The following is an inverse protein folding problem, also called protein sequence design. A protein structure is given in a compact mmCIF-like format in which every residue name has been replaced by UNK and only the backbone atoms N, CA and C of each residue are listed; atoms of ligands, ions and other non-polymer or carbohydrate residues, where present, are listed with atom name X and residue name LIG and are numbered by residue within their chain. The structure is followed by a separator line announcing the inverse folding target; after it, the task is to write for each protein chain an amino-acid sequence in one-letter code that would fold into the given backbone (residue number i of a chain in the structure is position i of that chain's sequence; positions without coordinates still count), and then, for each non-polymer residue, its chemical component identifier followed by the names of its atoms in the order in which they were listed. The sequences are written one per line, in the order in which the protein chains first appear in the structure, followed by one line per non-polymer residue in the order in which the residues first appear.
data_IF_343114964889
#
_entry.id   IF_343114964889
#
_cell.length_a   1.000
_cell.length_b   1.000
_cell.length_c   1.000
_cell.angle_alpha   90.00
_cell.angle_beta   90.00
_cell.angle_gamma   90.00
#
_symmetry.space_group_name_H-M   'P 1'
#
loop_
_entity.id
_entity.type
_entity.pdbx_description
1 polymer ?
#
# COMPACT_ATOMS: atom_id res chain seq x y z
N UNK A 1 -6.25 2.08 18.69
CA UNK A 1 -5.34 2.69 18.73
C UNK A 1 -3.93 3.11 18.06
N UNK A 2 -3.84 3.84 17.83
CA UNK A 2 -2.81 4.76 16.92
C UNK A 2 -1.50 3.92 17.13
N UNK A 3 -1.19 2.98 16.91
CA UNK A 3 0.55 2.27 17.55
C UNK A 3 2.07 2.70 16.70
N UNK A 4 2.05 3.67 16.53
CA UNK A 4 3.10 4.87 15.35
C UNK A 4 4.40 4.46 16.01
N UNK A 5 4.62 4.37 17.17
CA UNK A 5 6.01 4.08 18.03
C UNK A 5 6.53 2.76 18.46
N UNK A 6 5.07 1.54 18.61
CA UNK A 6 5.05 0.19 19.27
C UNK A 6 5.71 -1.13 18.52
N UNK A 7 7.01 -1.20 18.64
CA UNK A 7 7.21 -2.58 18.12
C UNK A 7 6.45 -3.67 18.67
N UNK A 8 5.77 -3.60 19.59
CA UNK A 8 4.71 -4.77 20.15
C UNK A 8 3.49 -3.73 21.25
N UNK A 9 2.57 -4.63 20.56
CA UNK A 9 1.32 -4.10 20.94
C UNK A 9 0.99 -3.99 22.12
N UNK A 10 0.54 -5.34 22.79
CA UNK A 10 0.29 -5.71 23.96
C UNK A 10 1.56 -6.62 24.40
N UNK A 11 1.24 -6.69 26.20
CA UNK A 11 2.37 -7.60 26.64
C UNK A 11 1.40 -8.98 27.32
N UNK A 12 2.05 -10.08 27.77
CA UNK A 12 1.68 -11.37 28.01
C UNK A 12 0.26 -11.24 29.28
N UNK A 13 0.29 -10.63 30.24
CA UNK A 13 -0.63 -9.96 31.38
C UNK A 13 -1.76 -8.98 30.57
N UNK A 14 -1.36 -8.25 29.98
CA UNK A 14 -2.18 -7.55 28.89
C UNK A 14 -3.63 -8.76 28.48
N UNK A 15 -2.07 -9.17 27.52
CA UNK A 15 -3.81 -10.39 26.59
C UNK A 15 -4.44 -11.09 28.02
N UNK A 16 -3.94 -11.87 29.48
CA UNK A 16 -4.72 -12.37 30.11
C UNK A 16 -5.97 -11.61 31.08
N UNK A 17 -5.40 -10.23 31.07
CA UNK A 17 -6.50 -9.59 31.20
C UNK A 17 -8.05 -9.24 30.13
N UNK A 18 -7.48 -9.12 29.01
CA UNK A 18 -8.38 -8.95 27.96
C UNK A 18 -9.86 -10.30 28.16
N UNK A 19 -10.26 -10.65 29.01
CA UNK A 19 -11.11 -11.66 29.20
C UNK A 19 -12.13 -11.34 28.49
N UNK A 20 -12.93 -9.96 28.09
CA UNK A 20 -14.11 -9.63 27.43
C UNK A 20 -14.11 -8.89 26.36
N UNK A 21 -12.68 -9.05 25.87
CA UNK A 21 -12.52 -8.48 24.17
C UNK A 21 -12.96 -9.59 23.60
N UNK A 22 -14.14 -9.72 22.43
CA UNK A 22 -14.53 -10.39 21.57
C UNK A 22 -13.82 -9.72 19.85
N UNK A 23 -13.49 -8.86 20.08
CA UNK A 23 -13.23 -7.90 18.71
C UNK A 23 -12.27 -7.40 18.84
N UNK A 24 -11.38 -8.10 17.43
CA UNK A 24 -9.47 -6.86 17.87
C UNK A 24 -9.34 -6.88 16.30
N UNK A 25 -8.62 -5.15 16.41
CA UNK A 25 -8.19 -5.24 15.24
C UNK A 25 -7.41 -4.66 15.18
N UNK A 26 -5.83 -4.96 14.56
CA UNK A 26 -4.61 -4.32 14.68
C UNK A 26 -4.47 -3.89 13.13
N UNK A 27 -4.23 -2.76 13.23
CA UNK A 27 -3.88 -2.22 11.54
C UNK A 27 -3.06 -0.72 11.93
N UNK A 28 -2.44 -0.67 10.69
CA UNK A 28 -1.27 0.64 10.20
C UNK A 28 -0.22 0.61 11.27
N UNK A 29 0.01 -0.15 11.70
CA UNK A 29 1.21 -0.14 12.51
C UNK A 29 3.11 -0.29 11.73
N UNK A 30 3.22 0.35 11.25
CA UNK A 30 4.55 0.00 10.32
C UNK A 30 5.75 -0.07 11.48
N UNK A 31 5.63 0.18 12.32
CA UNK A 31 6.61 -0.60 13.05
C UNK A 31 6.37 -1.88 13.74
N UNK A 32 5.26 -2.21 13.90
CA UNK A 32 5.13 -3.65 14.46
C UNK A 32 5.80 -5.01 13.93
N UNK A 33 6.49 -5.32 14.99
CA UNK A 33 7.06 -6.58 14.36
C UNK A 33 6.57 -7.74 15.01
N UNK A 34 6.13 -7.64 15.87
CA UNK A 34 5.29 -8.27 16.97
C UNK A 34 4.10 -8.20 18.02
N UNK A 35 3.02 -8.75 17.91
CA UNK A 35 1.38 -8.35 18.09
C UNK A 35 1.96 -8.57 20.40
N UNK A 36 2.05 -9.63 20.69
CA UNK A 36 2.77 -9.81 22.02
C UNK A 36 3.66 -9.87 22.37
N UNK A 37 4.29 -8.53 23.15
CA UNK A 37 5.69 -8.64 24.01
C UNK A 37 5.60 -9.85 24.66
N UNK A 38 7.02 -10.52 24.87
CA UNK A 38 7.15 -11.60 26.00
C UNK A 38 8.33 -11.43 26.59
N UNK A 39 8.20 -11.21 28.09
CA UNK A 39 9.46 -11.29 28.36
C UNK A 39 10.19 -12.58 29.48
N UNK A 40 11.34 -12.79 28.88
CA UNK A 40 11.98 -13.72 29.63
C UNK A 40 12.16 -15.46 28.73
N UNK A 41 13.60 -16.05 28.91
CA UNK A 41 13.30 -17.05 28.11
C UNK A 41 13.01 -18.65 28.29
N UNK A 42 11.91 -18.83 29.36
CA UNK A 42 10.86 -19.52 30.07
C UNK A 42 9.85 -20.47 28.95
N UNK A 43 9.92 -21.24 29.56
CA UNK A 43 9.03 -22.35 29.02
C UNK A 43 7.69 -21.49 29.55
N UNK A 44 6.97 -21.24 29.30
CA UNK A 44 5.48 -20.19 29.92
C UNK A 44 4.41 -21.15 29.85
N UNK A 45 3.44 -20.84 30.39
CA UNK A 45 2.07 -20.89 30.37
C UNK A 45 1.38 -20.59 29.24
N UNK A 46 0.65 -21.51 28.52
CA UNK A 46 -0.25 -20.77 27.06
C UNK A 46 -0.60 -19.08 27.32
N UNK A 47 -0.44 -18.55 26.19
CA UNK A 47 -1.16 -16.72 25.68
C UNK A 47 -2.30 -17.11 25.39
N UNK A 48 -3.30 -17.20 26.68
CA UNK A 48 -4.85 -17.95 25.96
C UNK A 48 -5.51 -16.30 25.84
N UNK A 49 -6.38 -15.70 24.82
CA UNK A 49 -7.62 -15.16 24.24
C UNK A 49 -8.98 -15.53 24.24
N UNK A 50 -9.16 -15.48 26.20
CA UNK A 50 -10.33 -16.49 26.18
C UNK A 50 -11.50 -15.96 25.90
N UNK A 51 -11.98 -14.91 25.01
CA UNK A 51 -12.92 -14.10 24.63
C UNK A 51 -13.32 -13.92 23.53
N UNK A 52 -11.69 -14.41 22.38
CA UNK A 52 -12.02 -13.59 21.32
C UNK A 52 -11.92 -14.44 20.05
N UNK A 53 -13.12 -13.45 19.43
CA UNK A 53 -13.95 -14.20 18.24
C UNK A 53 -13.50 -13.70 16.85
N UNK A 54 -13.09 -12.57 16.39
CA UNK A 54 -12.83 -11.48 15.34
C UNK A 54 -11.64 -11.05 15.80
N UNK A 55 -10.40 -11.71 14.64
CA UNK A 55 -9.11 -10.66 14.85
C UNK A 55 -9.13 -10.60 13.13
N UNK A 56 -8.92 -8.98 12.90
CA UNK A 56 -8.53 -7.88 11.70
C UNK A 56 -6.91 -7.77 11.99
N UNK A 57 -5.88 -8.14 10.95
CA UNK A 57 -4.84 -7.53 10.88
C UNK A 57 -4.83 -7.12 9.58
N UNK A 58 -4.63 -6.11 9.48
CA UNK A 58 -4.26 -4.85 8.29
C UNK A 58 -3.28 -3.81 8.16
N UNK A 59 -2.81 -4.19 6.87
CA UNK A 59 -2.05 -2.83 6.90
C UNK A 59 -0.13 -3.03 7.89
N UNK A 60 0.23 -4.66 8.39
CA UNK A 60 1.12 -4.31 9.09
C UNK A 60 2.13 -5.12 8.61
N UNK A 61 2.91 -3.95 7.88
CA UNK A 61 3.82 -4.11 6.73
C UNK A 61 5.21 -5.10 7.36
N UNK A 62 5.79 -4.53 8.62
CA UNK A 62 6.69 -5.66 9.18
C UNK A 62 6.30 -6.68 10.40
N UNK A 63 5.55 -7.42 10.31
CA UNK A 63 4.44 -8.23 11.47
C UNK A 63 5.07 -9.46 10.52
N UNK A 64 5.92 -9.98 11.24
CA UNK A 64 6.58 -11.44 10.87
C UNK A 64 5.67 -12.50 11.24
N UNK A 65 5.09 -12.19 13.22
CA UNK A 65 4.56 -13.25 13.45
C UNK A 65 3.74 -12.49 14.98
N UNK A 66 2.89 -13.40 15.65
CA UNK A 66 2.17 -12.71 16.65
C UNK A 66 3.12 -12.25 17.87
N UNK A 67 4.41 -13.52 17.97
CA UNK A 67 4.77 -13.35 19.32
C UNK A 67 6.34 -14.14 18.52
N UNK A 68 7.66 -14.16 18.75
CA UNK A 68 8.80 -14.38 18.68
C UNK A 68 9.14 -15.60 19.57
N UNK A 69 8.51 -15.73 20.64
CA UNK A 69 9.21 -16.31 21.75
C UNK A 69 8.11 -17.45 21.41
N UNK A 70 8.91 -18.38 22.27
CA UNK A 70 8.19 -20.25 22.35
C UNK A 70 6.84 -20.56 22.83
N UNK A 71 5.91 -19.79 22.83
CA UNK A 71 4.60 -19.78 23.27
C UNK A 71 3.42 -20.38 22.70
N UNK A 72 2.84 -21.53 23.66
CA UNK A 72 1.19 -21.90 22.84
C UNK A 72 0.67 -20.58 23.21
N UNK A 73 -0.18 -20.25 21.73
CA UNK A 73 -0.91 -19.37 21.64
C UNK A 73 -2.43 -20.47 21.25
N UNK A 74 -3.94 -19.96 22.84
CA UNK A 74 -4.96 -20.54 22.54
C UNK A 74 -6.05 -19.37 22.50
N UNK A 75 -6.87 -19.68 21.46
CA UNK A 75 -8.02 -19.23 20.82
C UNK A 75 -8.81 -19.90 20.84
N UNK A 76 -9.70 -20.40 22.00
CA UNK A 76 -10.61 -21.08 22.04
C UNK A 76 -12.27 -20.70 21.35
N UNK A 77 -12.28 -19.49 20.81
CA UNK A 77 -13.68 -19.21 20.23
C UNK A 77 -13.31 -18.18 18.90
N UNK A 78 -12.18 -18.13 18.72
CA UNK A 78 -11.79 -17.26 17.16
C UNK A 78 -12.27 -18.30 16.26
N UNK A 79 -13.42 -17.50 16.03
CA UNK A 79 -14.11 -17.71 14.40
C UNK A 79 -13.60 -17.01 12.73
N UNK A 80 -13.21 -15.90 13.29
CA UNK A 80 -13.17 -15.08 12.19
C UNK A 80 -11.42 -14.67 12.31
N UNK A 81 -10.73 -14.77 11.42
CA UNK A 81 -9.68 -14.24 11.03
C UNK A 81 -9.33 -13.85 9.90
N UNK A 82 -9.19 -12.20 9.62
CA UNK A 82 -9.04 -10.98 8.61
C UNK A 82 -7.66 -10.81 8.31
N UNK A 83 -6.61 -11.16 7.51
CA UNK A 83 -5.57 -10.97 7.00
C UNK A 83 -5.67 -10.04 5.52
N UNK A 84 -5.36 -8.94 5.92
CA UNK A 84 -5.61 -7.82 4.87
C UNK A 84 -4.24 -6.64 4.53
N UNK A 85 -4.18 -6.24 3.46
CA UNK A 85 -2.93 -5.23 3.37
C UNK A 85 -1.47 -5.84 3.62
N UNK A 86 -0.95 -6.53 3.27
CA UNK A 86 0.41 -7.19 3.58
C UNK A 86 0.72 -6.99 4.56
N UNK A 87 0.94 -7.79 5.85
CA UNK A 87 2.16 -8.45 6.52
C UNK A 87 2.84 -9.61 5.77
N UNK A 88 4.41 -9.60 6.21
CA UNK A 88 5.82 -10.59 6.06
C UNK A 88 5.11 -11.43 7.01
N UNK A 89 3.50 -12.11 7.20
CA UNK A 89 3.19 -13.11 8.16
C UNK A 89 4.17 -14.33 7.55
N UNK A 90 4.71 -14.60 8.20
CA UNK A 90 5.31 -16.36 7.30
C UNK A 90 4.48 -17.48 8.12
N UNK A 91 4.06 -17.03 9.65
CA UNK A 91 3.01 -17.87 10.69
C UNK A 91 2.54 -17.19 11.55
N UNK A 92 1.53 -17.86 11.77
CA UNK A 92 0.54 -16.90 12.63
C UNK A 92 1.15 -17.02 13.94
N UNK A 93 1.57 -17.81 14.62
CA UNK A 93 2.39 -18.20 15.95
C UNK A 93 3.12 -19.84 15.62
N UNK A 94 4.14 -19.84 16.68
CA UNK A 94 4.72 -20.62 16.59
C UNK A 94 3.93 -22.35 16.80
N UNK A 95 2.96 -22.15 17.70
CA UNK A 95 2.08 -22.81 17.86
C UNK A 95 0.60 -22.43 18.59
N UNK A 96 -0.36 -22.18 17.45
CA UNK A 96 -1.60 -21.60 17.52
C UNK A 96 -2.51 -22.60 17.52
N UNK A 97 -3.63 -22.87 18.59
CA UNK A 97 -4.62 -23.53 18.67
C UNK A 97 -5.80 -22.66 18.65
N UNK A 98 -6.45 -23.28 17.32
CA UNK A 98 -7.82 -22.49 16.72
C UNK A 98 -8.51 -23.03 16.57
N UNK A 99 -9.27 -24.22 17.39
CA UNK A 99 -10.10 -25.27 17.89
C UNK A 99 -11.38 -24.68 16.72
N UNK A 100 -11.98 -23.20 16.98
CA UNK A 100 -12.83 -23.17 15.97
C UNK A 100 -13.32 -22.44 14.69
N UNK A 101 -11.38 -21.99 14.46
CA UNK A 101 -11.65 -21.08 13.07
C UNK A 101 -11.51 -22.27 12.45
N UNK A 102 -12.38 -21.84 10.83
CA UNK A 102 -12.48 -22.85 9.80
C UNK A 102 -12.26 -22.44 8.50
N UNK A 103 -11.51 -21.00 8.60
CA UNK A 103 -11.45 -19.92 6.96
C UNK A 103 -10.65 -18.89 7.56
N UNK A 104 -9.99 -17.89 7.05
CA UNK A 104 -9.23 -16.63 6.96
C UNK A 104 -9.50 -16.26 6.02
N UNK A 105 -9.96 -14.90 5.85
CA UNK A 105 -10.06 -13.87 4.71
C UNK A 105 -9.14 -13.13 4.39
N UNK A 106 -8.51 -13.09 3.31
CA UNK A 106 -7.52 -12.21 2.88
C UNK A 106 -7.54 -12.08 1.11
N UNK A 107 -7.98 -11.31 0.50
CA UNK A 107 -8.52 -10.71 -0.67
C UNK A 107 -9.83 -11.68 -0.99
N UNK A 108 -10.16 -12.84 -0.73
CA UNK A 108 -10.83 -14.25 -0.97
C UNK A 108 -10.71 -14.67 0.56
N UNK A 109 -11.79 -15.91 0.58
CA UNK A 109 -11.90 -17.01 1.51
C UNK A 109 -10.78 -17.76 0.98
N UNK A 110 -10.15 -18.13 2.30
CA UNK A 110 -9.47 -19.00 2.34
C UNK A 110 -9.81 -20.51 3.56
N UNK A 111 -10.09 -21.56 3.06
CA UNK A 111 -10.53 -22.71 4.21
C UNK A 111 -8.65 -22.95 4.92
N UNK A 112 -9.31 -23.44 6.10
CA UNK A 112 -8.14 -24.02 6.50
C UNK A 112 -7.66 -25.53 6.22
N UNK A 113 -6.49 -25.62 5.54
CA UNK A 113 -6.00 -26.49 5.38
C UNK A 113 -4.51 -27.53 6.32
N UNK A 114 -4.38 -28.42 6.64
CA UNK A 114 -3.67 -28.67 8.22
C UNK A 114 -3.92 -27.35 9.06
N UNK A 115 -2.80 -27.00 9.56
CA UNK A 115 -2.63 -25.58 10.64
C UNK A 115 -3.26 -24.69 9.74
N UNK A 116 -3.19 -23.55 11.14
CA UNK A 116 -3.37 -22.19 10.27
C UNK A 116 -2.17 -21.51 9.69
N UNK A 117 -0.35 -21.63 10.36
CA UNK A 117 0.11 -21.48 9.94
C UNK A 117 0.85 -22.23 8.58
N UNK A 118 0.19 -23.44 7.92
CA UNK A 118 0.38 -23.95 6.65
C UNK A 118 -0.72 -22.89 5.77
N UNK A 119 -1.57 -22.82 6.28
CA UNK A 119 -2.83 -21.59 5.26
C UNK A 119 -2.38 -20.28 5.15
N UNK A 120 -2.22 -19.60 6.84
CA UNK A 120 -1.04 -17.99 6.30
C UNK A 120 0.06 -18.27 5.61
N UNK A 121 1.04 -19.72 5.13
CA UNK A 121 2.16 -19.51 4.46
C UNK A 121 1.45 -19.86 3.30
N UNK A 122 0.32 -20.65 2.89
CA UNK A 122 -0.17 -20.88 1.54
C UNK A 122 -0.86 -19.31 1.04
N UNK A 123 -1.50 -18.71 1.41
CA UNK A 123 -2.08 -17.60 1.06
C UNK A 123 -1.07 -16.71 0.94
N UNK A 124 0.37 -16.72 1.43
CA UNK A 124 1.53 -16.37 0.59
C UNK A 124 2.06 -16.92 -0.40
N UNK A 125 2.36 -18.15 -0.88
CA UNK A 125 2.88 -18.61 -1.50
C UNK A 125 1.97 -18.93 -2.76
N UNK A 126 0.96 -18.75 -3.07
CA UNK A 126 -0.45 -18.96 -3.67
C UNK A 126 -0.41 -17.32 -4.44
N UNK A 127 0.93 -16.55 -4.94
CA UNK A 127 1.13 -14.98 -5.05
C UNK A 127 0.23 -14.89 -6.18
N UNK A 128 -0.11 -15.88 -7.04
CA UNK A 128 -1.04 -15.96 -8.32
C UNK A 128 -2.51 -15.25 -7.74
N UNK A 129 -3.12 -15.64 -6.82
CA UNK A 129 -4.31 -14.95 -6.40
C UNK A 129 -4.61 -13.85 -5.34
N UNK A 130 -3.30 -13.72 -4.95
CA UNK A 130 -3.47 -12.14 -4.60
C UNK A 130 -3.31 -11.06 -5.49
N UNK A 131 -4.13 -11.02 -6.15
CA UNK A 131 -3.69 -9.92 -7.59
C UNK A 131 -4.17 -8.39 -6.59
N UNK A 132 -3.27 -7.69 -6.59
CA UNK A 132 -3.06 -6.31 -5.44
C UNK A 132 -3.95 -5.56 -5.59
N UNK A 133 -4.30 -5.01 -3.71
CA UNK A 133 -4.83 -4.48 -3.72
C UNK A 133 -4.18 -3.61 -2.54
N UNK A 134 -2.51 -3.22 -2.83
CA UNK A 134 -1.67 -2.35 -2.09
C UNK A 134 -2.41 -1.01 -1.85
N UNK A 135 -3.49 -1.13 -1.25
CA UNK A 135 -3.99 0.23 -1.17
C UNK A 135 -3.52 1.29 -0.17
N UNK A 136 -2.09 1.93 -0.84
CA UNK A 136 -0.80 2.30 0.38
C UNK A 136 -1.76 4.01 0.42
N UNK A 137 -2.69 3.97 1.15
CA UNK A 137 -2.76 5.42 1.90
C UNK A 137 -1.36 6.16 2.78
N UNK A 138 -0.49 6.47 1.97
CA UNK A 138 0.04 7.58 2.94
C UNK A 138 0.11 8.50 3.88
N UNK A 139 -1.13 8.76 3.66
CA UNK A 139 -1.78 9.86 4.94
C UNK A 139 -1.38 9.29 6.43
N UNK A 140 -1.83 7.99 5.77
CA UNK A 140 -1.82 6.61 7.51
C UNK A 140 -0.27 6.26 7.67
N UNK A 141 0.71 6.98 7.27
CA UNK A 141 2.27 6.48 7.53
C UNK A 141 2.87 7.58 7.54
N UNK A 142 2.51 8.52 8.32
CA UNK A 142 3.58 9.90 8.29
C UNK A 142 5.40 9.88 8.31
N UNK A 143 5.88 8.63 9.50
CA UNK A 143 6.90 8.41 9.25
C UNK A 143 7.77 7.45 7.71
N UNK A 144 6.36 6.94 6.82
CA UNK A 144 6.76 6.40 5.77
C UNK A 144 6.79 7.48 4.39
N UNK A 145 6.21 8.64 4.74
CA UNK A 145 6.36 9.95 3.88
C UNK A 145 8.28 10.87 4.56
N UNK A 146 8.52 10.59 5.46
CA UNK A 146 9.61 11.14 5.91
C UNK A 146 10.10 10.47 5.30
N UNK A 147 10.49 9.01 4.93
CA UNK A 147 11.51 8.42 4.14
C UNK A 147 11.40 7.65 2.71
N UNK A 148 10.37 8.46 2.03
CA UNK A 148 9.45 7.84 0.77
C UNK A 148 10.68 7.65 0.13
N UNK A 149 11.56 8.37 -0.52
CA UNK A 149 12.02 8.19 -1.85
C UNK A 149 13.66 7.26 -1.08
N UNK A 150 13.90 7.37 0.02
CA UNK A 150 15.19 7.14 0.54
C UNK A 150 15.45 5.23 1.24
N UNK A 151 14.27 4.81 2.02
CA UNK A 151 13.95 3.62 2.58
C UNK A 151 12.73 2.43 2.06
N UNK A 152 11.72 3.22 1.65
CA UNK A 152 10.54 3.22 0.88
C UNK A 152 10.64 1.57 0.16
N UNK A 153 11.53 1.62 -0.83
CA UNK A 153 12.11 0.09 -1.47
C UNK A 153 12.43 -0.85 -0.76
N UNK A 154 13.17 -0.54 0.41
CA UNK A 154 13.61 -1.73 1.48
C UNK A 154 12.19 -2.10 2.49
N UNK A 155 11.44 -1.48 2.35
CA UNK A 155 10.34 -1.34 3.53
C UNK A 155 8.68 -2.29 2.77
N UNK A 156 8.86 -1.39 1.51
CA UNK A 156 7.57 -2.43 0.64
C UNK A 156 8.37 -2.99 -0.65
N UNK A 157 7.87 -4.34 -0.52
CA UNK A 157 8.08 -4.99 -1.72
C UNK A 157 6.69 -4.92 -2.59
N UNK A 158 7.20 -3.60 -3.86
CA UNK A 158 6.02 -3.25 -4.53
C UNK A 158 6.15 -3.90 -5.70
N UNK A 159 6.25 -5.60 -5.60
CA UNK A 159 6.54 -6.42 -6.78
C UNK A 159 4.71 -6.80 -6.91
N UNK A 160 4.00 -6.58 -5.73
CA UNK A 160 2.57 -7.14 -6.19
C UNK A 160 1.52 -6.10 -6.20
N UNK A 161 1.89 -4.76 -6.39
CA UNK A 161 1.05 -3.11 -6.21
C UNK A 161 0.59 -3.25 -7.41
N UNK A 162 -0.77 -3.35 -7.40
CA UNK A 162 -1.54 -2.79 -8.43
C UNK A 162 -2.51 -1.77 -8.41
N UNK A 163 -2.53 -1.28 -7.33
CA UNK A 163 -3.79 0.59 -6.89
C UNK A 163 -2.81 1.17 -5.97
N UNK A 164 -2.56 2.43 -6.02
CA UNK A 164 -1.59 3.48 -5.56
C UNK A 164 -2.77 3.96 -5.64
N UNK A 165 -2.98 4.56 -4.28
CA UNK A 165 -4.14 5.38 -3.89
C UNK A 165 -3.52 6.35 -2.56
N UNK A 166 -3.24 7.51 -3.18
CA UNK A 166 -2.29 8.47 -1.93
C UNK A 166 -3.46 9.98 -2.24
N UNK A 167 -3.62 9.75 -0.53
CA UNK A 167 -4.57 10.70 -0.01
C UNK A 167 -3.91 11.68 0.87
N UNK A 168 -4.45 13.20 1.33
CA UNK A 168 -3.28 14.46 1.88
C UNK A 168 -2.00 14.01 1.93
N UNK A 169 -1.10 13.39 0.72
CA UNK A 169 0.03 13.89 0.95
C UNK A 169 0.94 15.28 0.69
N UNK A 170 0.98 15.91 1.66
CA UNK A 170 1.30 17.61 2.17
C UNK A 170 2.99 17.57 2.22
N UNK A 171 3.99 16.21 2.00
CA UNK A 171 4.74 16.67 3.05
C UNK A 171 6.17 16.19 1.46
N UNK A 172 5.76 16.02 0.75
CA UNK A 172 6.12 14.98 -0.44
C UNK A 172 6.19 16.13 -1.79
N UNK A 173 7.36 16.56 -2.52
CA UNK A 173 7.51 17.51 -3.59
C UNK A 173 7.21 17.18 -4.53
N UNK A 174 7.38 15.52 -5.16
CA UNK A 174 6.76 14.90 -5.99
C UNK A 174 6.66 13.03 -5.41
N UNK A 175 5.59 12.49 -6.27
CA UNK A 175 5.24 11.40 -5.49
C UNK A 175 6.49 10.43 -5.78
N UNK A 176 7.01 9.80 -6.65
CA UNK A 176 7.62 8.70 -7.59
C UNK A 176 8.81 9.27 -8.10
N UNK A 177 10.29 8.26 -8.04
CA UNK A 177 11.01 8.84 -9.08
C UNK A 177 11.07 7.37 -10.09
N UNK A 178 11.98 7.67 -10.69
CA UNK A 178 11.78 6.71 -12.11
C UNK A 178 12.13 5.20 -11.51
N UNK A 179 12.88 5.36 -10.32
CA UNK A 179 13.84 4.15 -9.57
C UNK A 179 12.84 3.40 -8.70
N UNK A 180 11.94 4.15 -8.47
CA UNK A 180 10.57 3.74 -7.73
C UNK A 180 9.69 2.72 -8.78
N UNK A 181 9.27 3.87 -9.51
CA UNK A 181 8.33 3.64 -10.68
C UNK A 181 8.70 2.14 -11.85
N UNK A 182 10.08 1.74 -11.65
CA UNK A 182 10.36 0.57 -12.18
C UNK A 182 10.54 -0.68 -11.00
N UNK A 183 10.39 -0.07 -9.61
CA UNK A 183 10.73 -1.22 -8.71
C UNK A 183 9.00 -1.90 -8.31
N UNK A 184 7.80 -0.88 -8.81
CA UNK A 184 6.84 -0.99 -9.13
C UNK A 184 6.33 -2.25 -10.07
N UNK A 185 5.91 -3.42 -9.92
CA UNK A 185 5.61 -4.29 -11.01
C UNK A 185 4.42 -3.71 -10.98
N UNK A 186 3.94 -3.20 -11.94
CA UNK A 186 3.38 -1.61 -12.15
C UNK A 186 2.01 -2.16 -11.82
N UNK A 187 1.33 -0.51 -11.33
CA UNK A 187 -0.29 -0.41 -11.04
C UNK A 187 -0.44 -0.41 -11.83
N UNK A 188 -2.13 -1.27 -12.09
CA UNK A 188 -3.42 -0.78 -13.45
C UNK A 188 -3.68 0.74 -12.77
N UNK A 189 -3.68 0.65 -11.71
CA UNK A 189 -4.22 2.30 -10.71
C UNK A 189 -3.66 3.00 -10.05
N UNK A 190 -3.40 4.24 -10.58
CA UNK A 190 -2.93 5.38 -9.37
C UNK A 190 -3.43 6.77 -9.53
N UNK A 191 -3.76 6.79 -8.01
CA UNK A 191 -4.82 7.43 -7.48
C UNK A 191 -4.43 8.56 -6.57
N UNK A 192 -4.65 10.08 -6.71
CA UNK A 192 -3.83 10.96 -5.97
C UNK A 192 -4.79 11.66 -5.50
N UNK A 193 -5.23 12.05 -4.17
CA UNK A 193 -6.39 13.23 -3.68
C UNK A 193 -5.55 14.10 -2.75
N UNK A 194 -6.52 15.14 -2.84
CA UNK A 194 -5.97 16.17 -1.84
C UNK A 194 -4.65 16.64 -1.37
N UNK A 195 -3.53 16.17 -2.16
CA UNK A 195 -1.95 16.44 -2.30
C UNK A 195 -2.16 17.68 -2.39
N UNK A 196 -2.03 19.06 -1.77
CA UNK A 196 -1.70 20.33 -1.67
C UNK A 196 -0.61 20.52 -2.19
N UNK A 197 0.36 20.09 -1.88
CA UNK A 197 1.67 20.60 -1.57
C UNK A 197 2.85 20.06 -2.59
N UNK A 198 2.30 18.68 -3.71
CA UNK A 198 2.74 17.88 -4.33
C UNK A 198 2.93 18.97 -6.20
N UNK A 199 3.98 19.19 -6.62
CA UNK A 199 4.51 19.59 -7.52
C UNK A 199 4.06 18.72 -8.49
N UNK A 200 4.62 17.45 -8.65
CA UNK A 200 4.74 16.90 -9.26
C UNK A 200 4.07 15.29 -9.33
N UNK A 201 3.53 13.99 -9.96
CA UNK A 201 3.13 12.65 -9.57
C UNK A 201 4.69 11.88 -9.77
N UNK A 202 5.43 11.79 -10.75
CA UNK A 202 6.54 10.98 -11.08
C UNK A 202 7.63 12.33 -11.88
N UNK A 203 8.95 12.05 -10.92
CA UNK A 203 10.37 12.64 -11.31
C UNK A 203 11.48 11.98 -11.59
N UNK A 204 11.97 12.24 -12.73
CA UNK A 204 12.61 12.03 -13.51
C UNK A 204 14.06 12.23 -12.58
N UNK A 205 15.09 10.80 -11.90
CA UNK A 205 16.67 10.78 -12.03
C UNK A 205 17.35 10.31 -12.48
N UNK A 206 18.25 10.54 -12.64
CA UNK A 206 19.45 10.27 -14.27
C UNK A 206 19.69 10.59 -15.71
N UNK A 207 20.37 9.78 -16.35
CA UNK A 207 20.17 10.11 -17.64
C UNK A 207 19.41 9.12 -18.42
N UNK A 208 18.55 9.21 -18.82
CA UNK A 208 17.59 8.09 -19.38
C UNK A 208 16.96 8.20 -20.67
N UNK A 209 16.64 7.55 -21.48
CA UNK A 209 15.82 8.29 -23.03
C UNK A 209 14.60 7.69 -23.09
N UNK A 210 14.16 6.64 -22.17
CA UNK A 210 12.35 5.95 -22.21
C UNK A 210 12.28 5.28 -20.71
N UNK A 211 10.72 5.93 -20.69
CA UNK A 211 10.04 4.83 -19.42
C UNK A 211 9.20 4.72 -20.37
N UNK A 212 8.71 3.14 -19.73
CA UNK A 212 7.40 2.48 -20.55
C UNK A 212 6.41 1.99 -19.22
N UNK A 213 5.82 2.22 -18.76
CA UNK A 213 4.10 1.84 -17.62
C UNK A 213 3.37 0.99 -18.76
N UNK A 214 3.34 -0.05 -18.92
CA UNK A 214 2.53 -1.37 -19.95
C UNK A 214 1.51 -1.41 -18.89
N UNK A 215 1.36 -0.96 -17.92
CA UNK A 215 0.34 -2.12 -17.02
C UNK A 215 -0.48 -0.87 -16.66
N UNK A 216 -0.24 0.48 -16.60
CA UNK A 216 -1.30 1.31 -15.87
C UNK A 216 -2.12 1.94 -16.63
N UNK A 217 -3.38 1.93 -16.08
CA UNK A 217 -4.17 1.42 -16.95
C UNK A 217 -5.48 2.96 -16.28
N UNK A 218 -5.57 3.20 -15.78
CA UNK A 218 -6.06 4.72 -14.41
C UNK A 218 -4.90 5.53 -13.79
N UNK A 219 -5.10 6.88 -13.91
CA UNK A 219 -4.47 7.52 -13.03
C UNK A 219 -5.66 8.72 -12.94
N UNK A 220 -6.31 9.00 -11.38
CA UNK A 220 -6.68 9.67 -10.84
C UNK A 220 -6.71 10.73 -10.27
N UNK A 221 -6.38 12.24 -10.41
CA UNK A 221 -6.04 13.37 -9.84
C UNK A 221 -7.14 14.21 -9.05
N UNK A 222 -7.01 14.54 -7.88
CA UNK A 222 -8.31 14.97 -7.48
C UNK A 222 -7.79 16.24 -6.60
N UNK A 223 -8.18 16.59 -6.36
CA UNK A 223 -7.88 18.36 -5.13
C UNK A 223 -6.38 18.58 -5.28
N UNK A 224 -5.68 18.11 -6.16
CA UNK A 224 -4.04 18.37 -6.11
C UNK A 224 -3.96 20.13 -6.74
N UNK A 225 -3.58 21.33 -5.48
CA UNK A 225 -3.54 22.61 -6.08
C UNK A 225 -2.27 22.64 -6.37
N UNK A 226 -1.45 22.61 -6.23
CA UNK A 226 0.24 22.61 -5.99
C UNK A 226 0.57 21.91 -7.68
N UNK A 227 0.02 20.81 -8.24
CA UNK A 227 0.10 19.65 -8.79
C UNK A 227 0.27 20.51 -10.10
N UNK A 228 1.51 20.69 -11.05
CA UNK A 228 1.65 21.16 -12.38
C UNK A 228 1.58 20.31 -13.42
N UNK A 229 2.02 19.02 -13.46
CA UNK A 229 2.35 17.71 -14.24
C UNK A 229 2.39 16.71 -13.64
N UNK A 230 1.84 15.81 -14.53
CA UNK A 230 1.99 14.07 -14.07
C UNK A 230 3.52 13.64 -14.33
N UNK A 231 4.00 13.92 -15.01
CA UNK A 231 5.56 13.63 -15.07
C UNK A 231 6.94 14.59 -15.38
N UNK A 232 7.47 14.92 -14.62
CA UNK A 232 8.57 16.26 -14.46
C UNK A 232 9.96 14.93 -15.50
N UNK A 233 10.30 15.50 -16.59
CA UNK A 233 11.47 14.55 -16.97
C UNK A 233 11.85 14.71 -18.37
N UNK A 234 12.80 14.39 -18.88
CA UNK A 234 12.92 14.59 -20.58
C UNK A 234 13.02 13.60 -20.78
N UNK A 235 12.59 12.30 -20.54
CA UNK A 235 12.81 10.72 -21.13
C UNK A 235 11.26 10.95 -21.96
N UNK A 236 11.16 9.75 -23.09
CA UNK A 236 9.84 9.61 -23.84
C UNK A 236 9.05 8.63 -22.93
N UNK A 237 7.86 9.15 -22.41
CA UNK A 237 7.47 8.62 -21.11
C UNK A 237 5.84 7.61 -22.15
N UNK A 238 5.57 6.87 -21.60
CA UNK A 238 4.70 5.78 -22.51
C UNK A 238 3.48 5.23 -21.52
N UNK A 239 2.25 5.15 -21.80
CA UNK A 239 1.34 4.36 -21.13
C UNK A 239 0.86 3.76 -22.29
N UNK A 240 0.76 2.70 -22.60
CA UNK A 240 0.34 2.02 -23.52
C UNK A 240 -1.15 1.68 -22.93
N UNK A 241 -1.69 1.17 -21.98
CA UNK A 241 -3.04 0.39 -21.25
C UNK A 241 -3.49 1.48 -20.91
N UNK A 242 -3.12 2.93 -20.45
CA UNK A 242 -3.92 4.17 -20.12
C UNK A 242 -5.18 3.76 -20.80
N UNK A 243 -6.37 3.55 -19.92
CA UNK A 243 -7.80 3.86 -20.45
C UNK A 243 -8.53 4.86 -19.98
N UNK A 244 -8.25 5.26 -18.40
CA UNK A 244 -8.69 6.27 -17.43
C UNK A 244 -7.98 7.07 -17.41
N UNK A 245 -7.77 8.82 -17.64
CA UNK A 245 -7.34 9.48 -17.19
C UNK A 245 -8.26 11.05 -16.13
N UNK A 246 -8.09 11.18 -15.71
CA UNK A 246 -8.92 12.16 -14.82
C UNK A 246 -8.83 13.30 -13.98
N UNK A 247 -8.44 14.52 -14.12
CA UNK A 247 -8.05 15.86 -13.31
C UNK A 247 -9.12 16.33 -13.22
N UNK A 248 -9.31 16.35 -11.64
CA UNK A 248 -10.69 16.67 -11.21
C UNK A 248 -9.77 18.00 -9.89
N UNK A 249 -10.56 19.21 -9.75
CA UNK A 249 -9.64 20.17 -9.28
C UNK A 249 -8.49 20.55 -8.92
N UNK A 250 -7.70 20.56 -9.78
CA UNK A 250 -6.27 21.03 -10.48
C UNK A 250 -5.53 21.54 -10.98
N UNK A 251 -6.11 22.86 -10.26
CA UNK A 251 -6.25 24.51 -10.54
C UNK A 251 -4.41 24.40 -11.77
N UNK A 252 -3.42 24.10 -10.76
CA UNK A 252 -2.51 24.34 -11.36
C UNK A 252 -1.45 23.61 -12.59
N UNK A 253 -2.33 22.31 -12.66
CA UNK A 253 -2.13 21.59 -13.57
C UNK A 253 -2.06 21.59 -15.36
N UNK A 254 -0.99 21.93 -15.72
CA UNK A 254 -1.44 21.95 -16.77
C UNK A 254 -0.41 21.54 -18.61
N UNK A 255 0.00 20.32 -17.77
CA UNK A 255 0.36 19.26 -18.67
C UNK A 255 0.99 18.01 -18.43
N UNK A 256 0.55 17.05 -18.82
CA UNK A 256 0.59 15.63 -18.55
C UNK A 256 2.37 15.35 -18.29
N UNK A 257 3.19 15.79 -18.83
CA UNK A 257 4.71 15.89 -18.68
C UNK A 257 4.97 16.86 -19.15
N UNK A 258 6.30 17.16 -18.62
CA UNK A 258 6.56 18.48 -18.27
C UNK A 258 8.34 18.64 -18.59
N UNK A 259 9.17 19.22 -20.00
CA UNK A 259 11.06 18.72 -19.27
C UNK A 259 11.25 19.78 -18.46
N UNK A 260 12.32 19.24 -17.88
CA UNK A 260 13.60 20.40 -17.04
C UNK A 260 13.41 21.41 -17.33
N UNK A 261 13.53 23.02 -17.11
CA UNK A 261 13.69 24.17 -18.07
C UNK A 261 15.24 24.43 -18.08
N UNK A 262 15.25 23.72 -19.38
CA UNK A 262 15.93 23.72 -20.83
C UNK A 262 15.41 22.98 -21.67
N UNK A 263 14.64 24.30 -22.50
CA UNK A 263 13.97 24.05 -23.86
C UNK A 263 12.32 23.35 -23.62
N UNK A 264 11.75 25.00 -23.75
CA UNK A 264 10.56 25.10 -23.68
C UNK A 264 9.85 24.31 -25.14
N UNK A 265 10.05 23.12 -25.48
CA UNK A 265 9.12 22.12 -26.45
C UNK A 265 8.05 21.78 -26.28
N UNK A 266 6.96 22.06 -26.43
CA UNK A 266 5.79 21.59 -25.81
C UNK A 266 5.79 20.48 -27.31
N UNK A 267 5.62 19.44 -26.16
CA UNK A 267 5.34 18.26 -27.05
C UNK A 267 3.88 17.87 -27.17
N UNK A 268 3.17 17.46 -27.69
CA UNK A 268 1.89 16.86 -27.92
C UNK A 268 1.46 15.55 -27.53
N UNK A 269 0.07 16.19 -26.78
CA UNK A 269 0.00 14.59 -26.31
C UNK A 269 -0.62 13.66 -26.68
N UNK A 270 -0.33 13.31 -28.10
CA UNK A 270 -0.36 12.54 -29.08
C UNK A 270 0.31 11.48 -29.26
N UNK A 271 1.88 11.93 -28.54
CA UNK A 271 2.68 11.07 -28.34
C UNK A 271 2.87 10.59 -26.94
N UNK A 272 2.15 10.21 -26.48
CA UNK A 272 1.61 10.16 -24.84
C UNK A 272 0.60 8.84 -24.88
N UNK A 273 -0.06 8.83 -25.67
CA UNK A 273 -1.77 7.97 -25.26
C UNK A 273 -1.88 7.13 -26.40
N UNK A 274 -2.86 6.21 -26.21
CA UNK A 274 -3.21 5.53 -27.57
C UNK A 274 -4.56 6.14 -27.63
N UNK A 275 -4.99 5.92 -28.91
CA UNK A 275 -6.25 6.48 -29.34
C UNK A 275 -7.78 6.88 -28.97
N UNK A 276 -7.60 5.63 -27.88
CA UNK A 276 -8.84 6.43 -26.94
C UNK A 276 -8.96 7.24 -26.01
N UNK A 277 -7.68 7.43 -25.74
CA UNK A 277 -7.64 8.37 -24.53
C UNK A 277 -7.74 9.86 -24.90
N UNK A 278 -7.53 10.21 -26.32
CA UNK A 278 -7.60 11.77 -26.92
C UNK A 278 -8.83 11.86 -26.68
N UNK A 279 -9.55 11.14 -26.86
CA UNK A 279 -11.34 11.97 -26.78
C UNK A 279 -11.64 12.50 -25.54
N UNK A 280 -11.01 11.96 -24.23
CA UNK A 280 -10.89 12.36 -23.36
C UNK A 280 -10.33 13.62 -22.61
N UNK A 281 -9.13 13.11 -22.99
CA UNK A 281 -8.30 14.41 -22.40
C UNK A 281 -8.62 15.72 -23.60
N UNK A 282 -9.07 15.44 -24.90
CA UNK A 282 -9.65 16.55 -25.31
C UNK A 282 -10.80 17.52 -24.81
N UNK A 283 -11.39 16.52 -24.23
CA UNK A 283 -12.71 17.21 -23.59
C UNK A 283 -12.37 18.17 -22.26
N UNK A 284 -11.39 17.48 -21.22
CA UNK A 284 -10.77 18.27 -20.48
C UNK A 284 -9.97 19.10 -20.68
N UNK A 285 -9.19 19.18 -21.71
CA UNK A 285 -7.88 20.11 -22.07
C UNK A 285 -8.50 21.32 -23.05
N UNK A 286 -9.57 20.99 -23.64
CA UNK A 286 -10.59 21.67 -24.67
C UNK A 286 -11.19 23.10 -23.79
N UNK A 287 -11.37 22.97 -22.41
CA UNK A 287 -12.35 23.51 -21.69
C UNK A 287 -11.65 24.75 -21.49
N UNK A 288 -9.86 24.70 -20.85
CA UNK A 288 -9.23 25.54 -20.78
C UNK A 288 -8.74 26.28 -22.06
N UNK A 289 -8.37 25.60 -22.85
CA UNK A 289 -7.91 25.89 -24.04
C UNK A 289 -8.84 27.28 -25.36
N UNK A 290 -9.82 27.89 -24.97
CA UNK A 290 -10.53 28.39 -25.32
C UNK A 290 -10.79 29.90 -25.20
N UNK A 291 -9.91 30.08 -24.51
CA UNK A 291 -9.24 31.50 -24.20
C UNK A 291 -8.20 32.07 -24.31
N UNK A 292 -7.30 31.30 -25.40
CA UNK A 292 -6.03 32.26 -26.02
C UNK A 292 -6.01 32.13 -27.72
#
# INVERSE_FOLDING_TARGET
MGCHKMENLVSVATVQSLVHVKSMTVGYCHKLTEIVRTEGDGTQDPIIFSSLRYLKLVGLIRLACLCSGNFTFDFPYLEELIVENYPKLEIFSKTPKTPRLVQVQGGKLWKLEGDLNATIKRMYTVKVGFIGLMNLSLSEFPELIQNWHTKSLQILDFRDLLRLDICNCNSLGYLLTLSMVRSLVQPDHLEVKHSTRMDAVIMEEGSENKIILPYLSQIILESCSDLTSFYVGSCTFQCELLTRFEVLNCPKMATFASTFPRKLEKEDPQAFFSNKVISFLMKTFCSKFKQL
#
